data_IF_971434509904
#
_entry.id   IF_971434509904
#
_cell.length_a   1.000
_cell.length_b   1.000
_cell.length_c   1.000
_cell.angle_alpha   90.00
_cell.angle_beta   90.00
_cell.angle_gamma   90.00
#
_symmetry.space_group_name_H-M   'P 1'
#
loop_
_entity.id
_entity.type
_entity.pdbx_description
1 polymer ?
#
# COMPACT_ATOMS: atom_id res chain seq x y z
N UNK A 1 -27.74 -47.44 -18.32
CA UNK A 1 -26.87 -47.85 -17.68
C UNK A 1 -25.23 -46.12 -17.82
N UNK A 2 -24.98 -46.05 -16.93
CA UNK A 2 -24.57 -44.78 -16.31
C UNK A 2 -23.51 -44.31 -17.06
N UNK A 3 -23.73 -43.14 -18.19
CA UNK A 3 -22.64 -42.40 -18.69
C UNK A 3 -22.36 -41.11 -17.94
N UNK A 4 -21.44 -40.71 -17.81
CA UNK A 4 -19.99 -39.31 -17.08
C UNK A 4 -19.98 -39.97 -15.91
N UNK A 5 -18.64 -39.72 -15.12
CA UNK A 5 -18.16 -38.71 -14.38
C UNK A 5 -16.34 -39.05 -14.84
N UNK A 6 -15.96 -38.69 -16.01
CA UNK A 6 -14.57 -38.16 -15.96
C UNK A 6 -14.65 -36.27 -16.42
N UNK A 7 -14.87 -35.73 -15.46
CA UNK A 7 -15.22 -34.24 -15.12
C UNK A 7 -15.10 -33.43 -14.15
N UNK A 8 -13.99 -33.78 -12.86
CA UNK A 8 -13.83 -33.67 -11.80
C UNK A 8 -12.60 -33.52 -11.35
N UNK A 9 -11.62 -33.20 -11.89
CA UNK A 9 -10.42 -32.81 -10.77
C UNK A 9 -9.70 -31.31 -11.76
N UNK A 10 -10.44 -30.63 -12.94
CA UNK A 10 -9.61 -29.10 -13.20
C UNK A 10 -10.39 -28.11 -12.79
N UNK A 11 -10.90 -27.59 -11.83
CA UNK A 11 -11.23 -26.33 -11.87
C UNK A 11 -10.76 -26.07 -10.44
N UNK A 12 -10.39 -25.91 -9.26
CA UNK A 12 -9.88 -25.49 -8.11
C UNK A 12 -9.00 -25.12 -8.13
N UNK A 13 -8.05 -24.23 -8.71
CA UNK A 13 -6.24 -24.36 -7.89
C UNK A 13 -6.41 -22.61 -8.98
N UNK A 14 -7.33 -21.32 -8.35
CA UNK A 14 -6.70 -20.11 -9.04
C UNK A 14 -6.47 -19.99 -7.07
N UNK A 15 -5.64 -20.21 -6.84
CA UNK A 15 -5.21 -19.86 -5.52
C UNK A 15 -4.37 -18.39 -5.69
N UNK A 16 -5.25 -17.65 -5.74
CA UNK A 16 -4.99 -16.43 -5.62
C UNK A 16 -4.39 -15.83 -4.70
N UNK A 17 -2.71 -16.03 -4.62
CA UNK A 17 -1.42 -15.57 -3.87
C UNK A 17 -1.58 -14.06 -3.59
N UNK A 18 -2.01 -13.93 -3.08
CA UNK A 18 -2.28 -12.41 -1.71
C UNK A 18 -0.74 -12.39 -1.28
N UNK A 19 0.18 -12.05 -2.17
CA UNK A 19 1.45 -11.58 -2.01
C UNK A 19 1.44 -10.92 -0.26
N UNK A 20 2.33 -11.69 0.67
CA UNK A 20 2.66 -10.72 2.10
C UNK A 20 3.54 -9.50 1.66
N UNK A 21 2.32 -8.24 2.02
CA UNK A 21 3.78 -6.91 2.32
C UNK A 21 4.36 -6.82 3.41
N UNK A 22 5.44 -6.77 2.59
CA UNK A 22 6.56 -6.41 3.65
C UNK A 22 6.30 -5.58 5.03
N UNK A 23 6.19 -6.60 6.54
CA UNK A 23 5.80 -5.83 7.44
C UNK A 23 6.91 -5.37 8.10
N UNK A 24 6.91 -4.15 8.87
CA UNK A 24 7.49 -3.25 9.10
C UNK A 24 6.97 -2.85 10.62
N UNK A 25 8.25 -3.68 11.26
CA UNK A 25 7.91 -3.16 13.13
C UNK A 25 8.44 -2.10 13.85
N UNK A 26 8.02 -1.46 14.54
CA UNK A 26 8.19 -0.09 14.79
C UNK A 26 7.81 -0.19 16.24
N UNK A 27 8.74 0.29 17.17
CA UNK A 27 8.43 0.78 18.71
C UNK A 27 7.86 1.65 18.82
N UNK A 28 6.84 2.53 19.83
CA UNK A 28 6.53 3.64 20.22
C UNK A 28 7.49 4.64 20.30
N UNK A 29 7.51 5.56 19.45
CA UNK A 29 8.34 6.86 19.21
C UNK A 29 9.27 6.70 18.14
N UNK A 30 9.45 5.39 17.12
CA UNK A 30 10.61 5.29 16.15
C UNK A 30 10.04 5.80 14.89
N UNK A 31 10.91 6.17 14.34
CA UNK A 31 10.61 6.31 12.71
C UNK A 31 10.57 5.26 11.98
N UNK A 32 10.06 5.37 11.30
CA UNK A 32 9.82 4.56 10.12
C UNK A 32 10.02 4.96 8.76
N UNK A 33 11.23 4.42 7.94
CA UNK A 33 10.51 4.70 6.51
C UNK A 33 9.84 4.25 5.56
N UNK A 34 9.21 4.17 4.98
CA UNK A 34 8.35 3.30 4.03
C UNK A 34 8.63 4.07 2.46
N UNK A 35 9.01 2.85 1.48
CA UNK A 35 9.02 3.33 0.31
C UNK A 35 10.95 4.10 -0.07
N UNK A 36 11.47 2.91 -0.16
CA UNK A 36 12.94 3.02 -0.71
C UNK A 36 13.32 2.97 -1.83
N UNK A 37 13.28 3.99 -3.14
CA UNK A 37 13.11 3.88 -4.65
C UNK A 37 14.01 4.55 -4.65
N UNK A 38 14.73 4.17 -5.77
CA UNK A 38 15.93 4.60 -6.75
C UNK A 38 15.58 4.93 -7.72
N UNK A 39 15.17 6.01 -8.19
CA UNK A 39 14.58 6.70 -9.51
C UNK A 39 15.11 8.37 -9.76
N UNK A 40 16.10 7.95 -10.75
CA UNK A 40 16.54 9.09 -11.73
C UNK A 40 15.32 9.61 -11.90
N UNK A 41 14.06 9.42 -12.42
CA UNK A 41 12.79 10.73 -12.72
C UNK A 41 12.49 11.81 -12.05
N UNK A 42 12.25 12.66 -12.55
CA UNK A 42 11.59 13.43 -11.61
C UNK A 42 10.22 13.51 -10.61
N UNK A 43 11.02 13.72 -9.49
CA UNK A 43 9.54 13.02 -8.76
C UNK A 43 8.53 14.30 -8.36
N UNK A 44 7.48 14.04 -9.09
CA UNK A 44 5.73 15.07 -9.35
C UNK A 44 5.25 14.92 -8.53
N UNK A 45 5.00 14.19 -8.07
CA UNK A 45 3.80 13.24 -6.79
C UNK A 45 4.20 12.08 -6.59
N UNK A 46 4.40 12.45 -4.57
CA UNK A 46 3.54 10.98 -3.66
C UNK A 46 2.68 11.42 -3.31
N UNK A 47 2.03 10.24 -2.88
CA UNK A 47 1.17 9.78 -2.56
C UNK A 47 0.98 8.52 -1.85
N UNK A 48 1.08 8.79 -0.12
CA UNK A 48 1.26 8.00 0.64
C UNK A 48 -0.62 7.93 1.78
N UNK A 49 -0.94 6.34 1.66
CA UNK A 49 -2.23 6.31 2.20
C UNK A 49 -2.18 4.87 2.82
N UNK A 50 -3.37 5.29 3.83
CA UNK A 50 -3.52 3.94 4.42
C UNK A 50 -4.74 3.66 3.96
N UNK A 51 -4.88 2.10 4.01
CA UNK A 51 -6.20 1.36 3.58
C UNK A 51 -7.87 2.32 4.82
N UNK A 52 -7.09 1.96 5.92
CA UNK A 52 -8.32 2.97 6.78
C UNK A 52 -8.32 3.99 6.71
N UNK A 53 -7.56 4.58 6.28
CA UNK A 53 -7.87 6.36 5.98
C UNK A 53 -8.54 6.25 4.71
N UNK A 54 -9.60 6.67 4.83
CA UNK A 54 -10.80 6.80 3.48
C UNK A 54 -10.66 7.96 2.34
N UNK A 55 -10.65 9.16 2.70
CA UNK A 55 -10.18 10.27 1.90
C UNK A 55 -9.11 10.95 2.12
N UNK A 56 -8.32 10.63 3.63
CA UNK A 56 -6.90 11.35 4.18
C UNK A 56 -5.80 10.69 3.42
N UNK A 57 -4.36 11.67 3.28
CA UNK A 57 -3.32 11.10 2.97
C UNK A 57 -2.79 11.08 4.49
N UNK A 58 -1.81 10.20 4.67
CA UNK A 58 -0.89 9.90 5.48
C UNK A 58 0.42 11.41 4.76
N UNK A 59 0.74 11.07 3.77
CA UNK A 59 2.04 12.16 2.97
C UNK A 59 1.41 12.45 1.62
N UNK A 60 1.38 13.59 1.48
CA UNK A 60 1.34 13.73 0.17
C UNK A 60 2.11 15.08 -0.10
N UNK A 61 2.75 15.15 -1.21
CA UNK A 61 3.14 15.78 -1.96
C UNK A 61 3.53 16.15 -3.43
N UNK A 62 3.23 17.58 -4.10
CA UNK A 62 3.19 17.40 -5.18
C UNK A 62 4.06 18.86 -5.31
N UNK A 63 4.49 19.40 -6.73
CA UNK A 63 5.31 20.40 -7.30
C UNK A 63 5.82 20.80 -6.44
N UNK A 64 6.76 19.97 -5.41
CA UNK A 64 7.98 20.31 -4.89
C UNK A 64 7.65 21.05 -3.45
N UNK A 65 6.39 20.66 -3.03
CA UNK A 65 6.14 20.54 -1.65
C UNK A 65 5.05 19.53 -0.81
N UNK A 66 5.38 19.44 -0.27
CA UNK A 66 4.44 18.67 1.25
C UNK A 66 2.83 19.65 1.56
N UNK A 67 2.14 19.13 1.20
CA UNK A 67 1.06 19.79 1.19
C UNK A 67 -0.21 19.30 2.37
N UNK A 68 0.38 19.74 3.72
CA UNK A 68 -0.37 19.35 5.19
C UNK A 68 -1.86 19.76 4.87
N UNK A 69 -2.37 20.38 4.21
CA UNK A 69 -3.65 20.69 3.95
C UNK A 69 -4.56 19.19 3.38
N UNK A 70 -3.99 18.39 3.06
CA UNK A 70 -4.18 17.02 2.39
C UNK A 70 -4.01 16.27 3.49
N UNK A 71 -3.18 16.09 4.03
CA UNK A 71 -2.92 15.31 5.22
C UNK A 71 -3.94 15.05 6.38
N UNK A 72 -4.73 13.54 6.99
CA UNK A 72 -4.98 13.05 7.71
C UNK A 72 -4.10 14.03 8.94
N UNK A 73 -5.09 14.95 10.05
CA UNK A 73 -5.03 15.67 11.43
C UNK A 73 -3.45 14.60 12.29
N UNK A 74 -4.02 13.64 12.52
CA UNK A 74 -3.07 12.62 13.50
C UNK A 74 -1.52 12.84 12.54
N UNK A 75 -1.21 12.99 11.51
CA UNK A 75 0.17 13.13 10.71
C UNK A 75 0.65 14.05 10.82
N UNK A 76 0.49 15.22 10.57
CA UNK A 76 0.72 16.40 10.55
C UNK A 76 2.06 16.56 11.28
N UNK A 77 3.59 17.20 10.72
CA UNK A 77 4.31 17.32 12.08
C UNK A 77 5.02 15.75 11.96
N UNK A 78 4.63 14.60 11.39
CA UNK A 78 5.38 13.34 11.81
C UNK A 78 5.85 12.92 10.67
N UNK A 79 5.96 13.52 9.52
CA UNK A 79 5.68 12.69 8.51
C UNK A 79 6.47 14.09 7.49
N UNK A 80 7.78 13.64 6.60
CA UNK A 80 8.70 13.93 5.47
C UNK A 80 9.42 13.32 4.51
#
# INVERSE_FOLDING_TARGET
>A
MAAQRVGLFMFLWIIDSAGDLPEVKAGPGEDVTQCNTSTDAALTKIEWRRTELKDDYVFFFRDNKANESFQNPRYRGRVS
#
